data_IF_748812591151
#
_entry.id   IF_748812591151
#
_cell.length_a   1.000
_cell.length_b   1.000
_cell.length_c   1.000
_cell.angle_alpha   90.00
_cell.angle_beta   90.00
_cell.angle_gamma   90.00
#
_symmetry.space_group_name_H-M   'P 1'
#
loop_
_entity.id
_entity.type
_entity.pdbx_description
1 polymer ?
#
# COMPACT_ATOMS: atom_id res chain seq x y z
N UNK A 1 -0.15 -32.47 -2.34
CA UNK A 1 -0.01 -31.34 -0.84
C UNK A 1 -0.60 -30.08 -1.78
N UNK A 2 -1.06 -29.48 -1.21
CA UNK A 2 -1.69 -27.94 -0.72
C UNK A 2 -0.50 -26.36 -1.10
N UNK A 3 -0.36 -25.76 -2.47
CA UNK A 3 0.69 -24.87 -2.52
C UNK A 3 -0.14 -23.57 -1.95
N UNK A 4 0.46 -23.15 -0.87
CA UNK A 4 0.60 -22.24 -0.18
C UNK A 4 1.07 -20.97 -0.55
N UNK A 5 -0.07 -19.75 -1.23
CA UNK A 5 0.68 -18.29 -1.50
C UNK A 5 -0.16 -17.47 -1.27
N UNK A 6 1.44 -16.52 -0.60
CA UNK A 6 0.88 -15.15 0.32
C UNK A 6 1.00 -14.04 -0.27
N UNK A 7 0.11 -13.24 0.08
CA UNK A 7 -0.22 -12.18 -0.58
C UNK A 7 0.26 -10.96 0.81
N UNK A 8 1.33 -9.51 0.54
CA UNK A 8 1.77 -8.99 1.41
C UNK A 8 1.12 -7.39 0.50
N UNK A 9 1.02 -6.66 1.19
CA UNK A 9 0.59 -5.43 0.58
C UNK A 9 0.08 -4.72 1.80
N UNK A 10 -0.50 -3.40 0.86
CA UNK A 10 -1.52 -2.09 1.53
C UNK A 10 -3.05 -2.37 0.94
N UNK A 11 -3.88 -1.15 1.05
CA UNK A 11 -5.36 -1.90 1.27
C UNK A 11 -5.72 -2.02 -0.44
N UNK A 12 -4.56 -1.76 -1.27
CA UNK A 12 -4.57 -2.14 -2.64
C UNK A 12 -4.59 -3.65 -2.54
N UNK A 13 -3.63 -4.20 -2.04
CA UNK A 13 -3.11 -5.95 -2.31
C UNK A 13 -4.83 -6.58 -1.28
N UNK A 14 -4.76 -5.73 -0.28
CA UNK A 14 -6.03 -6.21 0.10
C UNK A 14 -7.61 -6.45 -0.77
N UNK A 15 -7.36 -5.52 -1.56
CA UNK A 15 -8.84 -5.33 -2.49
C UNK A 15 -9.57 -4.73 -1.72
N UNK A 16 -9.65 -3.82 -1.38
CA UNK A 16 -10.07 -2.45 -0.87
C UNK A 16 -11.15 -1.62 -1.95
N UNK A 17 -12.19 -1.06 -2.10
CA UNK A 17 -12.93 -1.44 -0.91
C UNK A 17 -13.86 -2.89 -0.90
N UNK A 18 -13.68 -3.81 -1.49
CA UNK A 18 -14.59 -4.85 -1.23
C UNK A 18 -13.45 -5.77 -1.58
N UNK A 19 -12.94 -6.67 -0.54
CA UNK A 19 -11.65 -7.74 0.22
C UNK A 19 -12.25 -9.30 -1.56
N UNK A 20 -13.10 -9.58 -0.86
CA UNK A 20 -14.35 -10.40 -2.17
C UNK A 20 -14.24 -10.58 -3.32
N UNK A 21 -13.88 -9.15 -3.69
CA UNK A 21 -13.31 -9.09 -5.78
C UNK A 21 -11.93 -8.72 -5.82
N UNK A 22 -11.09 -8.65 -4.51
CA UNK A 22 -9.57 -8.20 -4.60
C UNK A 22 -9.02 -9.61 -5.68
N UNK A 23 -7.72 -9.18 -5.88
CA UNK A 23 -6.90 -10.15 -7.01
C UNK A 23 -6.77 -11.25 -6.42
N UNK A 24 -6.65 -11.49 -4.95
CA UNK A 24 -5.80 -12.52 -4.31
C UNK A 24 -7.10 -14.01 -4.68
N UNK A 25 -8.24 -13.17 -4.23
CA UNK A 25 -9.97 -14.04 -4.55
C UNK A 25 -9.61 -14.57 -6.16
N UNK A 26 -9.62 -13.91 -6.54
CA UNK A 26 -9.64 -14.02 -8.12
C UNK A 26 -8.55 -15.11 -8.68
N UNK A 27 -7.40 -14.97 -8.00
CA UNK A 27 -6.25 -15.35 -8.30
C UNK A 27 -6.07 -16.93 -7.98
N UNK A 28 -7.27 -17.40 -6.71
CA UNK A 28 -7.52 -18.35 -6.43
C UNK A 28 -8.40 -19.31 -6.99
N UNK A 29 -9.62 -18.60 -7.52
CA UNK A 29 -10.07 -18.93 -8.51
C UNK A 29 -9.80 -19.38 -9.59
N UNK A 30 -9.10 -18.71 -10.08
CA UNK A 30 -8.09 -18.75 -11.77
C UNK A 30 -7.01 -20.25 -11.89
N UNK A 31 -6.44 -20.21 -10.53
CA UNK A 31 -5.99 -21.23 -10.05
C UNK A 31 -6.21 -22.80 -10.04
N UNK A 32 -8.11 -22.66 -9.46
CA UNK A 32 -8.41 -23.74 -9.49
C UNK A 32 -9.01 -23.91 -10.51
N UNK A 33 -9.56 -23.02 -11.41
CA UNK A 33 -10.09 -23.73 -12.95
C UNK A 33 -9.19 -24.37 -13.65
N UNK A 34 -7.57 -23.62 -13.28
CA UNK A 34 -6.58 -23.71 -14.50
C UNK A 34 -5.98 -25.35 -13.97
N UNK A 35 -5.94 -25.75 -12.55
CA UNK A 35 -5.20 -26.99 -12.14
C UNK A 35 -6.25 -27.14 -11.35
N UNK A 36 -6.86 -28.32 -11.44
CA UNK A 36 -7.99 -28.74 -10.49
C UNK A 36 -7.26 -30.27 -10.05
N UNK A 37 -6.84 -30.28 -10.51
CA UNK A 37 -6.13 -31.51 -9.23
C UNK A 37 -5.49 -30.84 -8.56
N UNK A 38 -5.06 -29.82 -8.34
CA UNK A 38 -3.96 -29.37 -7.45
C UNK A 38 -4.45 -28.22 -6.37
N UNK A 39 -4.25 -28.56 -5.43
CA UNK A 39 -4.72 -27.72 -4.09
C UNK A 39 -4.01 -26.26 -3.80
N UNK A 40 -4.84 -25.66 -4.01
CA UNK A 40 -3.85 -24.10 -3.69
C UNK A 40 -4.97 -23.46 -2.58
N UNK A 41 -4.01 -22.55 -2.25
CA UNK A 41 -4.58 -21.90 -0.77
C UNK A 41 -3.90 -20.20 -0.39
N UNK A 42 -4.63 -19.45 -1.13
CA UNK A 42 -4.32 -18.00 -1.10
C UNK A 42 -4.61 -17.08 0.09
N UNK A 43 -3.34 -17.34 1.06
CA UNK A 43 -3.50 -16.34 2.05
C UNK A 43 -3.17 -14.49 2.15
N UNK A 44 -4.24 -13.89 2.45
CA UNK A 44 -3.79 -12.62 1.76
C UNK A 44 -3.45 -11.89 3.02
N UNK A 45 -2.48 -11.47 3.71
CA UNK A 45 -2.22 -11.03 4.59
C UNK A 45 -1.63 -9.28 4.32
N UNK A 46 -2.24 -8.68 3.53
CA UNK A 46 -2.23 -7.47 3.21
C UNK A 46 -3.25 -6.66 3.77
N UNK A 47 -2.94 -5.31 4.40
CA UNK A 47 -3.65 -4.73 5.53
C UNK A 47 -3.95 -3.39 5.22
N UNK A 48 -4.81 -2.18 5.44
CA UNK A 48 -5.01 -1.27 5.09
C UNK A 48 -4.30 -0.14 5.75
N UNK A 49 -3.75 0.87 5.51
CA UNK A 49 -3.30 2.25 5.65
C UNK A 49 -1.80 2.08 6.76
N UNK A 50 -1.33 0.42 5.86
CA UNK A 50 0.31 0.30 6.41
C UNK A 50 0.86 0.97 5.23
N UNK A 51 2.33 0.93 6.02
CA UNK A 51 3.04 0.82 4.73
C UNK A 51 4.32 0.10 4.51
N UNK A 52 5.73 0.14 4.28
CA UNK A 52 6.55 -0.83 4.03
C UNK A 52 7.28 -1.41 5.71
N UNK A 53 7.25 -0.34 6.25
CA UNK A 53 7.74 -0.45 8.16
C UNK A 53 6.85 -1.76 8.28
N UNK A 54 5.34 -2.19 8.22
CA UNK A 54 4.44 -2.76 8.42
C UNK A 54 4.70 -4.06 7.58
N UNK A 55 4.90 -3.54 6.10
CA UNK A 55 4.80 -5.27 5.37
C UNK A 55 6.25 -5.87 6.03
N UNK A 56 7.20 -5.44 5.77
CA UNK A 56 8.85 -5.45 6.46
C UNK A 56 8.13 -7.01 8.18
N UNK A 57 7.75 -6.09 9.11
CA UNK A 57 7.07 -6.64 9.87
C UNK A 57 6.22 -8.36 9.72
N UNK A 58 5.43 -8.27 8.47
CA UNK A 58 4.65 -9.14 8.48
C UNK A 58 4.97 -10.24 7.79
N UNK A 59 6.04 -9.70 6.70
CA UNK A 59 7.16 -10.54 6.18
C UNK A 59 8.02 -11.77 6.94
N UNK A 60 8.81 -11.07 7.56
CA UNK A 60 9.27 -11.90 9.35
C UNK A 60 8.85 -12.32 9.71
N UNK A 61 7.17 -12.53 10.06
CA UNK A 61 6.48 -12.90 10.43
C UNK A 61 5.47 -14.28 9.61
N UNK A 62 5.00 -14.06 8.75
CA UNK A 62 4.62 -15.23 7.72
C UNK A 62 5.59 -15.95 7.33
N UNK A 63 7.57 -15.90 7.27
CA UNK A 63 8.00 -16.48 6.82
C UNK A 63 8.03 -17.62 7.65
N UNK A 64 7.90 -17.98 8.47
CA UNK A 64 7.57 -19.07 9.74
C UNK A 64 6.63 -20.28 9.04
N UNK A 65 5.43 -19.83 8.28
CA UNK A 65 4.94 -20.29 7.94
C UNK A 65 5.11 -21.55 6.73
N UNK A 66 6.35 -20.96 6.49
CA UNK A 66 6.61 -21.76 5.29
C UNK A 66 5.95 -21.84 3.52
N UNK A 67 5.60 -20.53 3.13
CA UNK A 67 4.52 -20.41 1.75
C UNK A 67 5.18 -20.94 0.69
N UNK A 68 4.68 -21.41 -0.33
CA UNK A 68 5.26 -21.80 -1.91
C UNK A 68 5.67 -20.31 -2.49
N UNK A 69 4.80 -20.06 -2.76
CA UNK A 69 5.15 -18.68 -2.98
C UNK A 69 4.50 -17.15 -2.53
N UNK A 70 5.20 -16.39 -2.73
CA UNK A 70 4.92 -14.91 -2.16
C UNK A 70 4.57 -13.84 -2.83
N UNK A 71 3.23 -12.85 -2.98
CA UNK A 71 3.68 -11.74 -3.72
C UNK A 71 3.52 -11.00 -3.05
N UNK A 72 4.14 -9.64 -3.37
CA UNK A 72 4.30 -8.22 -3.04
C UNK A 72 3.69 -7.43 -3.62
N UNK A 73 2.62 -6.24 -3.19
CA UNK A 73 1.91 -5.30 -4.01
C UNK A 73 2.23 -4.35 -2.91
N UNK A 74 2.82 -3.78 -3.21
CA UNK A 74 3.03 -2.54 -2.29
C UNK A 74 3.74 -0.93 -2.64
N UNK A 75 3.65 0.30 -1.74
CA UNK A 75 3.97 1.37 -2.05
C UNK A 75 3.38 2.61 -2.18
N UNK A 76 2.12 2.26 -2.54
CA UNK A 76 1.32 3.50 -2.47
C UNK A 76 0.67 4.35 -1.28
N UNK A 77 1.43 4.11 0.21
CA UNK A 77 1.42 4.25 1.22
C UNK A 77 2.68 5.04 1.88
N UNK A 78 3.76 5.22 1.22
CA UNK A 78 4.85 5.42 1.39
C UNK A 78 5.42 7.02 1.84
N UNK A 79 4.34 8.24 0.86
CA UNK A 79 4.49 9.29 1.09
C UNK A 79 3.37 9.90 1.53
N UNK A 80 1.81 8.80 1.84
CA UNK A 80 0.86 9.33 2.74
C UNK A 80 0.37 8.49 3.82
N UNK A 81 0.06 9.24 4.99
CA UNK A 81 -1.05 8.06 5.97
C UNK A 81 0.12 7.67 7.02
N UNK A 82 -0.02 7.02 8.26
CA UNK A 82 -0.20 7.11 10.01
C UNK A 82 1.58 7.01 9.59
N UNK A 83 2.43 6.90 9.07
CA UNK A 83 3.80 6.40 9.07
C UNK A 83 4.41 7.14 8.21
N UNK A 84 3.94 8.30 7.29
CA UNK A 84 4.31 9.14 6.55
C UNK A 84 4.97 10.09 7.60
N UNK A 85 5.89 11.54 7.14
CA UNK A 85 5.95 12.58 7.35
C UNK A 85 4.69 13.52 7.70
N UNK A 86 4.11 13.98 8.54
CA UNK A 86 3.54 15.08 8.69
C UNK A 86 4.04 16.57 7.87
N UNK A 87 3.17 16.75 7.11
CA UNK A 87 3.39 17.99 6.32
C UNK A 87 3.85 19.08 6.63
N UNK A 88 4.04 19.64 8.37
CA UNK A 88 3.97 20.50 9.12
C UNK A 88 5.34 20.37 9.20
N UNK A 89 6.69 20.44 8.09
CA UNK A 89 8.02 20.42 8.64
C UNK A 89 8.68 19.64 10.02
N UNK A 90 7.68 18.80 10.87
CA UNK A 90 8.33 17.87 11.24
C UNK A 90 9.63 16.83 10.91
N UNK A 91 10.37 17.05 11.63
CA UNK A 91 11.64 15.97 11.14
C UNK A 91 11.06 14.31 11.13
N UNK A 92 11.45 13.57 10.25
CA UNK A 92 11.08 12.60 9.99
C UNK A 92 11.33 11.62 11.67
N UNK A 93 10.74 10.65 12.01
CA UNK A 93 10.73 9.96 13.02
C UNK A 93 11.75 8.82 13.04
N UNK A 94 12.92 8.87 13.90
CA UNK A 94 13.80 7.60 13.69
C UNK A 94 13.81 6.56 13.62
N UNK A 95 14.33 6.42 12.56
CA UNK A 95 13.91 4.86 11.96
C UNK A 95 14.15 4.00 13.29
N UNK A 96 15.17 3.85 14.09
CA UNK A 96 15.47 2.75 15.56
C UNK A 96 14.01 3.36 16.49
N UNK A 97 13.41 4.72 16.40
CA UNK A 97 12.13 4.25 17.12
C UNK A 97 10.99 3.95 16.90
N UNK A 98 10.41 3.88 15.31
CA UNK A 98 10.05 3.26 14.86
C UNK A 98 9.91 1.46 15.08
N UNK A 99 10.71 1.06 14.79
CA UNK A 99 11.41 -0.56 15.45
C UNK A 99 11.57 -0.41 16.52
N UNK A 100 11.65 0.29 17.33
CA UNK A 100 11.50 -0.56 18.82
C UNK A 100 10.13 -0.43 18.89
N UNK A 101 9.22 0.85 18.60
CA UNK A 101 8.12 0.39 18.99
C UNK A 101 7.00 -0.71 18.58
N UNK A 102 7.81 -0.92 17.13
CA UNK A 102 7.43 -2.21 16.60
C UNK A 102 7.63 -3.48 17.50
N UNK A 103 8.79 -3.49 18.02
CA UNK A 103 9.15 -4.48 18.42
C UNK A 103 8.57 -4.32 19.97
N UNK A 104 8.21 -3.24 20.80
CA UNK A 104 7.65 -3.56 21.77
C UNK A 104 5.78 -3.88 21.85
N UNK A 105 5.44 -3.55 20.65
CA UNK A 105 4.42 -4.04 19.93
C UNK A 105 3.99 -5.35 19.79
N UNK A 106 5.26 -5.95 19.51
CA UNK A 106 5.33 -7.40 19.60
C UNK A 106 4.73 -8.05 20.89
N UNK A 107 5.22 -7.49 22.23
CA UNK A 107 4.93 -8.45 23.23
C UNK A 107 3.38 -7.90 23.69
N UNK A 108 3.21 -9.05 24.11
CA UNK A 108 1.49 -8.55 25.35
C UNK A 108 1.74 -7.47 26.29
N UNK A 109 2.84 -7.19 26.88
CA UNK A 109 3.00 -6.38 27.58
C UNK A 109 2.87 -4.96 27.12
N UNK A 110 3.16 -4.86 25.77
CA UNK A 110 3.58 -3.61 24.95
C UNK A 110 2.15 -3.30 24.68
N UNK A 111 1.31 -4.30 23.75
CA UNK A 111 0.03 -4.38 23.49
C UNK A 111 -0.93 -3.78 24.51
N UNK A 112 -0.99 -4.77 25.70
CA UNK A 112 -1.01 -3.88 26.85
C UNK A 112 -0.98 -2.70 27.02
N UNK A 113 0.07 -2.11 27.38
CA UNK A 113 0.31 -0.85 27.97
C UNK A 113 0.09 0.09 26.43
N UNK A 114 0.05 -0.18 25.67
CA UNK A 114 -0.27 0.71 24.43
C UNK A 114 -1.93 1.10 24.37
N UNK A 115 -2.82 0.32 24.59
CA UNK A 115 -4.25 0.45 24.47
C UNK A 115 -4.64 0.98 26.08
N UNK A 116 -3.77 0.87 27.09
CA UNK A 116 -4.29 1.54 28.18
C UNK A 116 -3.93 3.46 27.56
N UNK A 117 -3.17 3.59 27.06
CA UNK A 117 -2.49 4.86 26.82
C UNK A 117 -3.11 5.41 25.55
N UNK A 118 -3.45 4.95 24.41
CA UNK A 118 -4.48 5.48 23.01
C UNK A 118 -5.78 4.14 23.01
N UNK A 119 -6.43 3.80 23.79
CA UNK A 119 -7.67 3.37 23.89
C UNK A 119 -7.96 3.01 21.68
N UNK A 120 -8.13 2.28 21.38
CA UNK A 120 -8.79 2.18 20.21
C UNK A 120 -10.48 2.85 19.98
N UNK A 121 -9.98 3.15 19.00
CA UNK A 121 -11.42 3.66 18.40
C UNK A 121 -11.80 3.39 17.63
N UNK A 122 -12.86 2.29 17.43
CA UNK A 122 -12.89 1.14 16.54
C UNK A 122 -14.13 1.70 15.39
N UNK A 123 -14.22 2.63 15.41
CA UNK A 123 -14.84 3.62 13.97
C UNK A 123 -13.85 3.57 12.70
N UNK A 124 -13.81 2.51 11.72
CA UNK A 124 -13.48 3.05 10.61
C UNK A 124 -14.65 4.14 9.76
N UNK A 125 -14.11 4.97 9.33
CA UNK A 125 -14.86 5.53 8.06
C UNK A 125 -14.34 6.11 7.07
N UNK A 126 -14.36 5.74 5.97
CA UNK A 126 -13.69 5.48 4.60
C UNK A 126 -13.52 7.43 4.59
N UNK A 127 -14.34 8.29 4.72
CA UNK A 127 -14.10 9.75 4.26
C UNK A 127 -13.56 10.06 5.21
N UNK A 128 -13.26 9.76 6.57
CA UNK A 128 -11.93 10.10 7.46
C UNK A 128 -10.84 9.94 6.64
N UNK A 129 -10.67 8.74 6.60
CA UNK A 129 -9.50 8.78 6.20
C UNK A 129 -8.96 8.85 4.92
N UNK A 130 -9.91 9.23 4.08
CA UNK A 130 -9.59 9.93 2.99
C UNK A 130 -9.14 11.44 3.16
N UNK A 131 -9.74 12.07 3.60
CA UNK A 131 -9.59 13.61 4.51
C UNK A 131 -8.31 13.44 5.65
N UNK A 132 -7.84 12.25 5.86
CA UNK A 132 -6.71 12.10 6.54
C UNK A 132 -5.42 11.53 5.51
N UNK A 133 -5.77 11.12 4.77
CA UNK A 133 -4.62 11.41 3.71
C UNK A 133 -4.52 11.94 2.89
N UNK A 134 -5.43 12.89 2.54
CA UNK A 134 -5.04 14.13 1.92
C UNK A 134 -4.61 15.17 2.30
N UNK A 135 -4.39 15.45 3.81
CA UNK A 135 -3.54 16.44 4.85
C UNK A 135 -2.20 15.92 5.20
N UNK A 136 -2.09 14.60 5.11
CA UNK A 136 -0.87 13.61 5.78
C UNK A 136 -0.38 13.50 4.21
N UNK A 137 0.28 13.83 2.86
CA UNK A 137 0.97 13.48 2.53
C UNK A 137 2.40 14.10 1.97
N UNK A 138 3.51 13.83 1.25
CA UNK A 138 4.61 14.37 0.88
C UNK A 138 4.54 14.94 -0.18
N UNK A 139 4.63 16.19 -0.43
CA UNK A 139 4.60 17.20 -2.01
C UNK A 139 5.69 16.32 -2.57
N UNK A 140 5.81 16.75 -4.11
CA UNK A 140 6.84 16.45 -4.93
C UNK A 140 8.16 16.77 -4.60
N UNK A 141 7.46 17.76 -4.15
CA UNK A 141 9.47 18.76 -4.06
C UNK A 141 9.47 18.88 -2.48
N UNK A 142 9.14 18.06 -1.47
CA UNK A 142 9.54 18.00 -0.29
C UNK A 142 10.91 16.99 0.09
N UNK A 143 12.47 17.61 0.52
CA UNK A 143 13.49 17.27 0.75
C UNK A 143 13.62 15.52 1.14
N UNK A 144 12.19 15.83 2.06
CA UNK A 144 12.66 14.46 2.97
C UNK A 144 11.62 12.99 2.45
N UNK A 145 11.59 13.75 0.80
CA UNK A 145 11.23 12.67 0.04
C UNK A 145 12.10 11.49 -0.37
N UNK A 146 13.49 11.70 -0.17
CA UNK A 146 14.40 10.72 -1.02
C UNK A 146 14.54 10.07 0.55
N UNK A 147 14.42 10.40 1.69
CA UNK A 147 14.99 9.36 2.83
C UNK A 147 14.07 8.76 2.61
N UNK A 148 12.33 8.99 2.41
CA UNK A 148 11.44 8.25 2.73
C UNK A 148 11.62 6.54 2.04
N UNK A 149 11.68 7.51 0.65
CA UNK A 149 12.29 6.41 -0.33
C UNK A 149 13.39 5.26 -0.24
N UNK A 150 14.14 5.68 0.37
CA UNK A 150 15.30 5.17 1.03
C UNK A 150 15.40 3.97 1.93
N UNK A 151 14.49 4.26 2.85
CA UNK A 151 13.90 3.78 3.89
C UNK A 151 12.81 2.56 3.19
N UNK A 152 11.76 3.15 2.35
CA UNK A 152 10.97 2.28 1.70
C UNK A 152 12.11 0.61 1.15
N UNK A 153 12.93 1.29 0.11
CA UNK A 153 13.93 0.22 0.25
C UNK A 153 14.71 -0.66 0.46
N UNK A 154 15.06 -0.13 1.94
CA UNK A 154 15.69 -0.74 2.38
C UNK A 154 14.69 -1.63 2.96
N UNK A 155 13.37 -1.39 4.08
CA UNK A 155 12.14 -1.98 4.51
C UNK A 155 11.87 -2.92 3.26
N UNK A 156 11.70 -3.18 2.10
CA UNK A 156 11.42 -4.06 1.45
C UNK A 156 12.81 -5.13 0.90
N UNK A 157 14.03 -4.71 1.09
CA UNK A 157 15.41 -5.60 0.68
C UNK A 157 14.91 -6.39 2.21
N UNK A 158 14.81 -6.13 3.02
CA UNK A 158 14.70 -7.23 4.60
C UNK A 158 13.59 -8.18 4.70
N UNK A 159 12.58 -7.39 4.15
CA UNK A 159 11.28 -8.32 3.73
C UNK A 159 11.29 -9.26 2.53
N UNK A 160 12.10 -8.94 1.78
CA UNK A 160 12.10 -9.83 0.52
C UNK A 160 13.21 -11.08 1.12
N UNK A 161 14.39 -10.34 1.64
CA UNK A 161 15.33 -11.70 2.23
C UNK A 161 15.08 -12.35 2.91
N UNK A 162 14.09 -12.59 3.49
CA UNK A 162 13.64 -13.34 4.58
C UNK A 162 13.27 -14.78 4.03
N UNK A 163 12.55 -14.07 2.64
CA UNK A 163 11.90 -15.42 1.49
C UNK A 163 13.33 -15.89 1.27
N UNK A 164 13.65 -14.99 0.41
CA UNK A 164 14.97 -15.70 -0.60
C UNK A 164 16.15 -16.80 0.32
N UNK A 165 15.96 -16.13 1.70
CA UNK A 165 17.24 -17.55 2.58
C UNK A 165 16.51 -18.50 2.64
N UNK A 166 15.01 -18.78 2.33
CA UNK A 166 14.23 -19.54 2.68
C UNK A 166 13.81 -20.60 1.26
N UNK A 167 14.22 -19.75 0.66
CA UNK A 167 14.50 -20.11 -1.22
C UNK A 167 12.96 -19.96 -1.52
N UNK A 168 12.05 -19.41 -1.24
CA UNK A 168 10.71 -18.81 -1.26
C UNK A 168 10.64 -18.33 -2.44
N UNK A 169 10.27 -18.48 -3.73
CA UNK A 169 9.51 -17.41 -4.80
C UNK A 169 9.12 -16.78 -4.57
N UNK A 170 9.68 -15.04 -4.90
CA UNK A 170 8.68 -14.08 -4.68
C UNK A 170 8.48 -13.30 -6.12
N UNK A 171 7.24 -13.17 -6.34
CA UNK A 171 7.14 -12.01 -7.01
C UNK A 171 6.53 -11.01 -6.55
N UNK A 172 7.32 -9.67 -6.89
CA UNK A 172 6.67 -8.39 -6.92
C UNK A 172 6.06 -7.14 -7.55
N UNK A 173 5.40 -6.54 -7.37
CA UNK A 173 3.92 -6.26 -8.50
C UNK A 173 4.24 -4.56 -8.13
N UNK A 174 4.54 -4.26 -9.46
CA UNK A 174 4.65 -2.54 -9.50
C UNK A 174 2.90 -2.01 -9.41
N UNK A 175 3.48 -0.89 -8.31
CA UNK A 175 2.02 -0.21 -8.35
C UNK A 175 1.80 0.03 -9.64
N UNK A 176 0.29 0.24 -9.80
CA UNK A 176 -0.58 0.59 -11.03
C UNK A 176 -1.28 1.83 -10.42
N UNK A 177 -1.42 3.12 -11.30
CA UNK A 177 -2.09 4.36 -10.86
C UNK A 177 -3.02 3.60 -12.02
N UNK A 178 -4.20 4.53 -11.59
CA UNK A 178 -5.35 4.81 -12.53
C UNK A 178 -5.06 6.51 -12.85
N UNK A 179 -4.53 6.69 -14.29
CA UNK A 179 -4.04 7.57 -14.64
C UNK A 179 -5.48 8.45 -15.38
N UNK A 180 -6.42 8.10 -15.97
CA UNK A 180 -7.58 8.35 -16.37
C UNK A 180 -8.56 8.89 -15.62
N UNK A 181 -8.89 8.23 -14.52
CA UNK A 181 -10.17 8.55 -13.52
C UNK A 181 -10.11 8.75 -11.97
N UNK A 182 -8.74 8.80 -11.69
CA UNK A 182 -8.51 9.08 -10.34
C UNK A 182 -7.01 9.33 -10.06
N UNK A 183 -6.70 10.48 -10.17
CA UNK A 183 -5.10 11.22 -9.93
C UNK A 183 -4.98 10.61 -8.48
N UNK A 184 -3.34 10.55 -8.69
CA UNK A 184 -2.90 10.23 -7.21
C UNK A 184 -2.64 11.32 -6.44
N UNK A 185 -2.70 10.67 -5.09
CA UNK A 185 -3.18 11.76 -3.91
C UNK A 185 -1.81 12.94 -3.75
N UNK A 186 -1.84 14.27 -3.31
CA UNK A 186 -0.90 15.26 -3.51
C UNK A 186 -0.43 15.91 -4.91
N UNK A 187 -1.76 15.72 -6.07
CA UNK A 187 -1.42 16.69 -7.01
C UNK A 187 -1.91 18.13 -6.06
N UNK A 188 -1.21 19.40 -6.80
CA UNK A 188 -1.72 20.55 -6.67
C UNK A 188 -3.58 20.42 -6.88
N UNK A 189 -4.17 20.68 -5.86
CA UNK A 189 -5.55 21.44 -6.50
C UNK A 189 -5.12 22.14 -7.30
N UNK A 190 -6.41 22.54 -8.34
CA UNK A 190 -5.74 23.47 -9.59
C UNK A 190 -5.92 24.99 -9.11
N UNK A 191 -5.90 24.99 -8.16
CA UNK A 191 -5.72 26.54 -7.34
C UNK A 191 -4.10 26.99 -7.37
N UNK A 192 -3.82 25.82 -6.70
CA UNK A 192 -1.85 26.17 -7.04
C UNK A 192 -1.29 25.40 -8.26
N UNK A 193 -2.14 24.95 -9.22
CA UNK A 193 -1.10 24.37 -10.23
C UNK A 193 -0.94 25.63 -11.33
N UNK A 194 0.87 25.38 -11.46
CA UNK A 194 1.33 26.06 -12.10
C UNK A 194 0.82 25.42 -13.28
N UNK A 195 0.91 26.28 -14.51
CA UNK A 195 0.58 25.84 -16.01
C UNK A 195 1.31 23.91 -16.62
N UNK A 196 0.41 23.35 -16.39
CA UNK A 196 1.04 21.66 -16.37
C UNK A 196 2.07 21.57 -17.89
N UNK A 197 2.90 22.23 -17.79
CA UNK A 197 4.19 21.80 -18.68
C UNK A 197 3.90 20.14 -18.28
N UNK A 198 3.58 19.30 -17.76
CA UNK A 198 3.81 18.07 -17.80
C UNK A 198 3.08 17.36 -18.83
N UNK A 199 3.37 17.21 -19.78
CA UNK A 199 2.47 16.01 -20.83
C UNK A 199 1.16 15.39 -20.50
N UNK A 200 1.35 14.26 -19.21
CA UNK A 200 0.56 13.72 -19.01
C UNK A 200 -0.51 14.41 -18.74
N UNK A 201 -0.57 16.07 -18.20
CA UNK A 201 -1.66 16.60 -18.00
C UNK A 201 -2.27 17.41 -18.92
N UNK A 202 -2.13 17.50 -20.11
CA UNK A 202 -1.96 17.76 -22.16
C UNK A 202 -2.86 16.90 -22.65
N UNK A 203 -3.28 15.52 -21.98
CA UNK A 203 -4.01 14.64 -22.25
C UNK A 203 -5.47 15.11 -22.26
N UNK A 204 -6.13 15.26 -23.41
CA UNK A 204 -7.35 15.76 -23.36
C UNK A 204 -8.58 14.93 -22.82
N UNK A 205 -7.84 13.62 -22.32
CA UNK A 205 -9.04 13.03 -21.50
C UNK A 205 -9.20 13.44 -19.56
N UNK A 206 -7.81 13.81 -19.48
CA UNK A 206 -7.71 14.47 -18.24
C UNK A 206 -8.75 15.70 -17.99
N UNK A 207 -8.54 16.91 -19.16
CA UNK A 207 -9.39 18.10 -18.93
C UNK A 207 -10.68 17.98 -18.56
N UNK A 208 -11.19 16.53 -19.49
CA UNK A 208 -12.57 16.26 -19.50
C UNK A 208 -12.80 15.60 -18.14
N UNK A 209 -12.33 14.88 -17.74
CA UNK A 209 -12.16 14.34 -16.32
C UNK A 209 -12.60 15.28 -15.19
N UNK A 210 -12.05 16.83 -15.30
CA UNK A 210 -12.17 18.05 -14.75
C UNK A 210 -13.18 18.18 -14.80
N UNK A 211 -13.26 18.62 -16.12
CA UNK A 211 -14.80 19.00 -16.63
C UNK A 211 -16.04 18.44 -15.75
N UNK A 212 -15.70 17.02 -15.94
CA UNK A 212 -16.77 16.18 -15.39
C UNK A 212 -17.51 15.92 -17.23
N UNK A 213 -16.54 16.28 -18.27
CA UNK A 213 -17.51 15.75 -19.90
C UNK A 213 -17.85 14.28 -19.78
N UNK A 214 -18.95 13.91 -19.65
CA UNK A 214 -18.97 12.59 -19.49
C UNK A 214 -19.33 12.01 -21.07
N UNK A 215 -19.65 12.86 -22.09
CA UNK A 215 -19.93 12.53 -23.47
C UNK A 215 -18.63 12.28 -23.98
N UNK A 216 -17.70 13.47 -24.03
CA UNK A 216 -16.27 12.79 -24.60
C UNK A 216 -15.60 11.84 -23.86
N UNK A 217 -16.05 11.40 -22.75
CA UNK A 217 -15.15 10.16 -22.34
C UNK A 217 -15.89 9.08 -22.56
N UNK A 218 -17.48 8.94 -23.19
CA UNK A 218 -17.97 7.83 -23.47
C UNK A 218 -17.60 7.47 -24.92
N UNK A 219 -17.42 8.41 -26.07
CA UNK A 219 -16.71 8.42 -27.53
C UNK A 219 -15.09 8.00 -27.45
N UNK A 220 -14.47 8.21 -26.18
CA UNK A 220 -13.23 7.80 -26.82
C UNK A 220 -13.19 5.89 -26.13
N UNK A 221 -13.85 5.50 -25.65
CA UNK A 221 -14.12 4.18 -25.32
C UNK A 221 -14.06 2.82 -26.59
N UNK A 222 -13.18 1.98 -26.55
CA UNK A 222 -13.61 1.14 -27.26
C UNK A 222 -14.88 0.70 -27.49
#
# INVERSE_FOLDING_TARGET
>A
DTLRIFVLGESAAMGTPEPAFGFSRILERLLHHRYPDQAFEVINLAMRGINSHMIRRIAMEAAVYEPDLVIVYAGNNELVGWQAPEPDQAPLRPLKMIRAQQALLSTRLGQWLWQRIRPFKDEWNQEQDMAFFRKHHLSAKDPRREEVLSRFAGNMSEALEVFVVQRVPVLVGSVLVNERDFPPLGFPSSSEATPLNDPLFALPWWQACEGGDREWLEEQLP
#
